data_IF_323124743055
#
_entry.id   IF_323124743055
#
_cell.length_a   1.000
_cell.length_b   1.000
_cell.length_c   1.000
_cell.angle_alpha   90.00
_cell.angle_beta   90.00
_cell.angle_gamma   90.00
#
_symmetry.space_group_name_H-M   'P 1'
#
loop_
_entity.id
_entity.type
_entity.pdbx_description
1 polymer ?
#
# COMPACT_ATOMS: atom_id res chain seq x y z
N UNK A 1 -6.18 -14.80 34.60
CA UNK A 1 -6.91 -13.94 33.73
C UNK A 1 -6.43 -13.78 32.44
N UNK A 2 -7.68 -14.46 31.60
CA UNK A 2 -7.52 -14.25 30.36
C UNK A 2 -8.08 -12.78 29.92
N UNK A 3 -7.75 -11.67 29.54
CA UNK A 3 -8.07 -10.44 29.22
C UNK A 3 -9.06 -10.63 27.69
N UNK A 4 -10.33 -10.49 28.54
CA UNK A 4 -11.56 -10.50 27.01
C UNK A 4 -11.07 -8.79 26.44
N UNK A 5 -10.31 -8.82 25.83
CA UNK A 5 -10.44 -8.00 24.65
C UNK A 5 -11.90 -7.90 23.79
N UNK A 6 -12.85 -6.65 23.98
CA UNK A 6 -13.92 -6.30 23.61
C UNK A 6 -13.98 -6.46 21.95
N UNK A 7 -14.38 -7.48 21.27
CA UNK A 7 -14.51 -7.38 20.09
C UNK A 7 -14.30 -6.41 18.94
N UNK A 8 -14.94 -5.31 19.61
CA UNK A 8 -15.50 -3.67 19.31
C UNK A 8 -14.21 -2.96 18.79
N UNK A 9 -13.20 -3.19 20.34
CA UNK A 9 -11.64 -2.81 20.09
C UNK A 9 -10.90 -3.46 18.90
N UNK A 10 -10.97 -4.54 18.60
CA UNK A 10 -9.98 -5.26 17.34
C UNK A 10 -10.96 -4.93 15.95
N UNK A 11 -12.08 -4.30 16.13
CA UNK A 11 -12.84 -4.41 14.78
C UNK A 11 -12.54 -2.11 13.98
N UNK A 12 -12.62 -1.79 15.84
CA UNK A 12 -11.87 -0.33 15.41
C UNK A 12 -10.38 -0.38 14.97
N UNK A 13 -9.94 -0.80 15.33
CA UNK A 13 -7.99 -0.89 15.21
C UNK A 13 -8.04 -1.62 14.02
N UNK A 14 -8.41 -2.87 13.45
CA UNK A 14 -8.83 -3.25 11.92
C UNK A 14 -9.20 -2.31 11.15
N UNK A 15 -10.46 -1.35 11.02
CA UNK A 15 -11.01 -0.40 10.60
C UNK A 15 -9.77 0.89 10.24
N UNK A 16 -9.48 1.17 11.77
CA UNK A 16 -8.13 2.22 11.55
C UNK A 16 -7.10 1.57 10.59
N UNK A 17 -6.51 0.49 10.87
CA UNK A 17 -5.76 0.13 10.10
C UNK A 17 -5.56 -0.32 8.62
N UNK A 18 -6.99 -0.52 8.05
CA UNK A 18 -7.31 -0.41 6.36
C UNK A 18 -7.31 0.86 6.06
N UNK A 19 -7.65 1.72 6.84
CA UNK A 19 -8.14 3.41 5.99
C UNK A 19 -6.69 4.29 6.08
N UNK A 20 -5.70 3.31 7.34
CA UNK A 20 -4.10 3.53 7.14
C UNK A 20 -3.59 3.06 5.48
N UNK A 21 -3.80 1.45 5.77
CA UNK A 21 -3.18 1.23 4.85
C UNK A 21 -3.81 1.68 3.06
N UNK A 22 -5.12 2.03 3.06
CA UNK A 22 -5.60 2.75 1.74
C UNK A 22 -5.11 3.98 1.63
N UNK A 23 -4.99 4.48 2.43
CA UNK A 23 -4.09 6.06 2.18
C UNK A 23 -2.73 6.17 1.63
N UNK A 24 -2.15 4.84 2.01
CA UNK A 24 -0.54 4.54 2.20
C UNK A 24 -0.53 4.15 0.35
N UNK A 25 -1.39 3.03 0.05
CA UNK A 25 -1.91 2.70 -1.47
C UNK A 25 -2.45 3.83 -2.42
N UNK A 26 -3.08 4.86 -1.71
CA UNK A 26 -3.45 5.78 -3.09
C UNK A 26 -2.06 6.66 -2.85
N UNK A 27 -1.46 7.39 -1.99
CA UNK A 27 -0.31 8.38 -1.81
C UNK A 27 0.97 7.13 -2.91
N UNK A 28 1.13 6.15 -2.94
CA UNK A 28 1.87 5.59 -3.11
C UNK A 28 1.47 4.77 -5.20
N UNK A 29 0.29 4.96 -5.10
CA UNK A 29 -0.16 5.22 -6.50
C UNK A 29 -0.17 6.52 -7.09
N UNK A 30 -0.30 7.74 -6.53
CA UNK A 30 0.00 8.68 -7.18
C UNK A 30 1.34 9.26 -7.52
N UNK A 31 1.99 8.98 -6.53
CA UNK A 31 3.82 8.46 -6.66
C UNK A 31 3.93 8.44 -7.53
N UNK A 32 3.72 6.89 -7.83
CA UNK A 32 4.33 6.48 -9.19
C UNK A 32 3.49 6.72 -10.53
N UNK A 33 2.02 7.75 -10.61
CA UNK A 33 1.78 8.00 -11.03
C UNK A 33 2.56 9.75 -12.13
N UNK A 34 3.11 10.08 -10.77
CA UNK A 34 3.80 11.28 -11.77
C UNK A 34 5.45 10.60 -11.84
N UNK A 35 5.75 10.00 -11.74
CA UNK A 35 7.20 8.99 -11.92
C UNK A 35 7.03 7.92 -12.73
N UNK A 36 6.76 8.17 -14.44
CA UNK A 36 6.65 7.32 -15.06
C UNK A 36 7.53 6.28 -15.58
N UNK A 37 9.02 7.01 -15.36
CA UNK A 37 10.18 6.14 -15.26
C UNK A 37 10.52 4.69 -14.53
N UNK A 38 9.49 5.00 -13.47
CA UNK A 38 9.44 3.82 -12.42
C UNK A 38 10.22 4.20 -11.02
N UNK A 39 10.16 3.89 -10.29
CA UNK A 39 10.30 3.94 -8.66
C UNK A 39 11.19 2.81 -8.08
N UNK A 40 12.62 2.59 -7.80
CA UNK A 40 12.71 1.46 -6.83
C UNK A 40 11.75 1.72 -5.81
N UNK A 41 12.22 0.29 -5.17
CA UNK A 41 11.58 -0.04 -3.42
C UNK A 41 12.39 1.56 -2.67
N UNK A 42 13.92 1.14 -2.25
CA UNK A 42 13.95 2.66 -1.56
C UNK A 42 13.96 3.90 -1.78
N UNK A 43 13.29 4.01 -3.23
CA UNK A 43 12.79 5.55 -3.04
C UNK A 43 11.60 5.70 -2.75
N UNK A 44 10.10 4.67 -2.95
CA UNK A 44 9.41 5.15 -2.67
C UNK A 44 9.50 4.69 -0.73
N UNK A 45 10.31 4.34 -0.30
CA UNK A 45 10.32 4.16 1.63
C UNK A 45 11.00 5.43 1.83
N UNK A 46 11.72 5.85 0.64
CA UNK A 46 12.23 7.35 1.42
C UNK A 46 10.96 8.23 1.46
N UNK A 47 10.07 8.60 0.23
CA UNK A 47 9.09 9.59 0.34
C UNK A 47 8.46 9.25 0.34
N UNK A 48 7.75 8.29 0.58
CA UNK A 48 6.73 7.91 1.78
C UNK A 48 7.03 7.68 3.22
N UNK A 49 8.00 7.27 3.75
CA UNK A 49 8.27 7.42 5.01
C UNK A 49 8.14 5.92 5.30
N UNK A 50 8.58 4.72 4.84
CA UNK A 50 7.92 3.44 4.64
C UNK A 50 8.75 2.58 5.08
N UNK A 51 8.40 1.11 6.41
CA UNK A 51 8.82 0.38 6.65
C UNK A 51 9.52 -0.52 5.26
N UNK A 52 10.23 -1.43 4.69
CA UNK A 52 10.28 -1.96 3.85
C UNK A 52 9.37 -2.96 3.73
N UNK A 53 8.71 -3.64 4.80
CA UNK A 53 7.56 -4.69 4.73
C UNK A 53 6.71 -3.76 4.14
N UNK A 54 6.27 -2.94 4.38
CA UNK A 54 4.96 -1.68 4.37
C UNK A 54 5.08 -1.33 2.83
N UNK A 55 5.90 -1.24 2.60
CA UNK A 55 6.16 -0.45 0.83
C UNK A 55 6.24 -1.78 0.20
N UNK A 56 6.74 -3.09 0.37
CA UNK A 56 6.26 -4.04 -0.36
C UNK A 56 4.84 -4.11 -0.33
N UNK A 57 4.19 -4.46 0.83
CA UNK A 57 2.80 -5.01 0.53
C UNK A 57 2.01 -4.00 -0.28
N UNK A 58 1.74 -2.57 0.28
CA UNK A 58 2.04 -1.12 -0.69
C UNK A 58 1.88 -1.53 -2.02
N UNK A 59 2.97 -1.50 -2.50
CA UNK A 59 3.37 -1.55 -3.96
C UNK A 59 3.00 -3.00 -4.27
N UNK A 60 3.41 -4.07 -3.97
CA UNK A 60 2.03 -5.07 -4.45
C UNK A 60 0.88 -4.85 -5.10
N UNK A 61 0.32 -4.07 -4.33
CA UNK A 61 -0.85 -3.45 -4.32
C UNK A 61 -1.43 -2.64 -5.45
N UNK A 62 -0.66 -2.07 -5.53
CA UNK A 62 -1.06 -0.64 -6.08
C UNK A 62 0.22 -0.19 -7.77
N UNK A 63 1.36 -0.81 -7.60
CA UNK A 63 2.39 -1.13 -8.65
C UNK A 63 2.48 -2.31 -9.76
N UNK A 64 2.88 -2.54 -10.43
CA UNK A 64 3.85 -3.56 -11.49
C UNK A 64 5.12 -3.60 -11.49
N UNK A 65 6.21 -4.55 -10.52
CA UNK A 65 7.25 -4.29 -10.99
C UNK A 65 8.45 -4.90 -11.82
N UNK A 66 9.01 -4.30 -12.59
CA UNK A 66 9.79 -4.88 -13.85
C UNK A 66 11.27 -3.79 -13.57
N UNK A 67 12.16 -4.38 -14.01
CA UNK A 67 13.74 -4.20 -14.13
C UNK A 67 13.72 -3.85 -13.12
N UNK A 68 13.49 -4.44 -12.11
CA UNK A 68 14.08 -3.70 -10.17
C UNK A 68 13.23 -2.17 -9.78
N UNK A 69 12.26 -1.96 -11.49
CA UNK A 69 11.48 -0.60 -10.71
C UNK A 69 10.20 -0.99 -10.35
N UNK A 70 9.24 -0.28 -9.85
CA UNK A 70 7.94 -0.35 -9.49
C UNK A 70 7.16 0.81 -10.22
N UNK A 71 6.60 0.29 -11.19
CA UNK A 71 5.34 1.17 -11.75
C UNK A 71 3.77 1.58 -11.28
N UNK A 72 3.09 2.15 -12.03
CA UNK A 72 2.17 2.17 -11.39
C UNK A 72 1.49 1.20 -12.46
N UNK A 73 0.39 0.36 -11.53
CA UNK A 73 -0.14 -0.32 -12.07
C UNK A 73 -1.76 0.36 -12.77
N UNK A 74 -1.95 0.03 -14.15
CA UNK A 74 -2.94 1.50 -14.63
C UNK A 74 -4.03 0.40 -14.26
N UNK A 75 -4.47 -0.42 -13.11
CA UNK A 75 -5.68 -1.26 -12.63
C UNK A 75 -6.91 -0.24 -12.62
N UNK A 76 -6.47 0.93 -12.94
CA UNK A 76 -8.02 1.96 -13.11
C UNK A 76 -9.20 1.15 -13.49
N UNK A 77 -9.02 -0.09 -14.92
CA UNK A 77 -9.56 -0.31 -15.40
C UNK A 77 -9.56 -2.08 -15.08
N UNK A 78 -9.22 -3.08 -14.34
CA UNK A 78 -9.07 -3.93 -14.33
C UNK A 78 -10.60 -4.39 -13.24
N UNK A 79 -11.83 -5.21 -13.48
CA UNK A 79 -12.79 -5.46 -12.78
C UNK A 79 -12.54 -5.90 -11.18
N UNK A 80 -12.48 -5.62 -9.96
CA UNK A 80 -12.30 -6.04 -9.22
C UNK A 80 -13.53 -7.54 -8.93
N UNK A 81 -13.50 -8.81 -9.39
CA UNK A 81 -14.08 -9.77 -9.63
C UNK A 81 -13.07 -10.64 -10.31
N UNK A 82 -13.11 -12.05 -9.98
CA UNK A 82 -13.66 -12.84 -8.41
C UNK A 82 -14.65 -13.66 -9.86
#
# INVERSE_FOLDING_TARGET
MKSYIPNEAILHKKRGERWVFGTLCYQTSHLLYQHPQGMTLASVQRVIGLSAKTAKAVLSAVAVEKDGKFYQNNQRNQPLGG
#
